data_IF_123794164429
#
_entry.id   IF_123794164429
#
_cell.length_a   1.000
_cell.length_b   1.000
_cell.length_c   1.000
_cell.angle_alpha   90.00
_cell.angle_beta   90.00
_cell.angle_gamma   90.00
#
_symmetry.space_group_name_H-M   'P 1'
#
loop_
_entity.id
_entity.type
_entity.pdbx_description
1 polymer ?
#
# COMPACT_ATOMS: atom_id res chain seq x y z
N UNK A 1 3.23 -2.44 2.80
CA UNK A 1 4.85 -3.06 2.81
C UNK A 1 4.73 -3.72 3.70
N UNK A 2 5.33 -5.31 2.86
CA UNK A 2 5.57 -6.85 4.01
C UNK A 2 3.98 -7.08 4.22
N UNK A 3 3.07 -6.63 3.58
CA UNK A 3 1.90 -6.75 3.92
C UNK A 3 1.50 -8.65 3.63
N UNK A 4 1.44 -9.89 4.11
CA UNK A 4 1.45 -10.84 3.85
C UNK A 4 0.04 -10.86 2.62
N UNK A 5 -0.75 -10.64 3.42
CA UNK A 5 -2.47 -10.31 2.49
C UNK A 5 -2.77 -9.38 1.59
N UNK A 6 -4.35 -9.23 1.35
CA UNK A 6 -4.40 -7.94 0.57
C UNK A 6 -5.13 -7.40 2.05
N UNK A 7 -5.46 -6.34 2.07
CA UNK A 7 -6.70 -5.87 2.90
C UNK A 7 -8.06 -6.18 2.76
N UNK A 8 -9.16 -6.32 3.24
CA UNK A 8 -10.70 -6.18 2.30
C UNK A 8 -11.15 -5.31 1.17
N UNK A 9 -11.51 -5.39 0.48
CA UNK A 9 -11.52 -4.70 -1.19
C UNK A 9 -12.81 -3.58 -0.93
N UNK A 10 -13.86 -4.01 0.23
CA UNK A 10 -14.98 -3.65 0.23
C UNK A 10 -15.26 -3.00 1.28
N UNK A 11 -14.30 -2.53 1.66
CA UNK A 11 -14.08 -1.80 3.74
C UNK A 11 -13.20 -0.95 3.83
N UNK A 12 -13.40 0.16 4.83
CA UNK A 12 -11.95 1.19 4.85
C UNK A 12 -11.06 0.45 5.15
N UNK A 13 -10.14 1.25 4.35
CA UNK A 13 -8.60 0.53 5.04
C UNK A 13 -7.89 1.00 6.03
N UNK A 14 -7.67 0.47 7.53
CA UNK A 14 -7.52 0.80 8.43
C UNK A 14 -5.94 1.03 8.36
N UNK A 15 -5.32 2.48 8.73
CA UNK A 15 -3.24 2.01 8.79
C UNK A 15 -3.49 1.61 9.44
N UNK A 16 -2.24 0.81 9.06
CA UNK A 16 -1.14 -0.04 9.73
C UNK A 16 0.47 0.14 9.71
N UNK A 17 0.88 -0.19 10.30
CA UNK A 17 2.90 -0.72 10.19
C UNK A 17 3.09 -1.05 8.45
N UNK A 18 2.04 -2.47 8.12
CA UNK A 18 2.23 -2.38 6.79
C UNK A 18 1.25 -1.80 5.41
N UNK A 19 0.16 -1.13 6.59
CA UNK A 19 -0.79 -0.43 5.49
C UNK A 19 -0.53 1.16 5.34
N UNK A 20 0.02 1.64 5.24
CA UNK A 20 0.70 3.23 4.60
C UNK A 20 -0.86 3.78 3.79
N UNK A 21 -0.99 5.35 4.72
CA UNK A 21 -1.67 6.11 3.91
C UNK A 21 -1.21 7.02 3.47
N UNK A 22 -1.66 7.65 2.14
CA UNK A 22 -1.66 8.76 1.17
C UNK A 22 -2.73 9.71 0.91
N UNK A 23 -2.86 10.20 1.39
CA UNK A 23 -4.16 11.05 1.28
C UNK A 23 -4.07 12.58 0.22
N UNK A 24 -2.93 13.24 0.78
CA UNK A 24 -2.36 14.39 0.45
C UNK A 24 -2.27 14.64 -1.68
N UNK A 25 -2.68 13.89 -2.48
CA UNK A 25 -2.16 13.87 -3.80
C UNK A 25 -1.05 13.60 -4.27
N UNK A 26 0.63 13.69 -3.14
CA UNK A 26 1.23 13.25 -3.79
C UNK A 26 1.61 12.56 -4.74
N UNK A 27 2.33 12.84 -5.55
CA UNK A 27 2.84 11.61 -6.92
C UNK A 27 4.34 10.62 -6.36
N UNK A 28 4.79 10.94 -5.21
CA UNK A 28 6.08 10.24 -4.61
C UNK A 28 5.74 10.43 -2.93
N UNK A 29 6.71 9.65 -2.75
CA UNK A 29 6.90 9.32 -1.09
C UNK A 29 9.02 8.39 -1.07
N UNK A 30 8.85 8.87 0.14
CA UNK A 30 10.68 8.28 0.76
C UNK A 30 9.90 7.06 1.76
N UNK A 31 10.63 6.01 1.18
CA UNK A 31 10.77 5.15 2.03
C UNK A 31 12.03 5.02 3.01
N UNK A 32 12.30 4.69 4.43
CA UNK A 32 13.05 4.33 5.28
C UNK A 32 12.69 2.94 5.79
N UNK A 33 13.60 1.69 4.92
CA UNK A 33 13.33 0.85 4.90
C UNK A 33 14.30 0.08 5.51
N UNK A 34 14.25 -1.00 6.32
CA UNK A 34 15.96 -1.68 6.91
C UNK A 34 16.47 -2.25 5.77
N UNK A 35 17.89 -2.73 5.91
CA UNK A 35 18.79 -3.96 5.18
C UNK A 35 17.29 -5.11 5.55
N UNK A 36 17.45 -5.53 3.62
CA UNK A 36 16.35 -6.71 4.02
C UNK A 36 15.71 -6.75 2.38
N UNK A 37 15.13 -7.92 2.67
CA UNK A 37 14.20 -8.09 0.99
C UNK A 37 12.65 -8.10 1.84
N UNK A 38 11.89 -5.95 1.01
CA UNK A 38 10.57 -6.32 0.48
C UNK A 38 9.59 -6.35 -0.01
N UNK A 39 8.21 -6.30 0.11
CA UNK A 39 7.46 -5.62 -1.25
C UNK A 39 6.39 -4.52 -1.02
N UNK A 40 6.61 -4.40 -1.92
CA UNK A 40 5.42 -3.08 -2.47
C UNK A 40 4.36 -3.18 -3.13
N UNK A 41 3.44 -2.79 -2.71
CA UNK A 41 2.17 -2.87 -3.85
C UNK A 41 1.33 -1.63 -2.95
N UNK A 42 0.46 -0.71 -3.80
CA UNK A 42 -0.18 0.29 -3.99
C UNK A 42 -2.04 -0.23 -4.39
N UNK A 43 -2.17 0.56 -3.53
CA UNK A 43 -4.24 0.44 -3.82
C UNK A 43 -4.45 1.59 -3.57
N UNK A 44 -5.17 1.89 -4.55
CA UNK A 44 -6.01 3.00 -4.82
C UNK A 44 -7.75 3.01 -3.99
N UNK A 45 -7.90 3.81 -3.08
CA UNK A 45 -9.69 3.83 -2.60
C UNK A 45 -9.94 5.36 -3.12
N UNK A 46 -11.07 5.47 -2.57
CA UNK A 46 -11.81 6.54 -2.09
C UNK A 46 -11.14 7.72 -1.00
N UNK A 47 -12.39 8.57 -0.63
CA UNK A 47 -12.27 9.33 0.56
C UNK A 47 -12.76 8.81 2.01
N UNK A 48 -13.53 7.92 1.37
CA UNK A 48 -13.59 6.57 2.98
C UNK A 48 -12.60 5.46 2.88
N UNK A 49 -11.57 5.35 1.91
CA UNK A 49 -10.41 4.87 2.49
C UNK A 49 -10.95 3.11 1.56
N UNK A 50 -11.91 3.93 0.87
CA UNK A 50 -13.06 2.20 0.73
C UNK A 50 -11.84 1.65 -0.85
N UNK A 51 -11.47 0.97 -1.64
CA UNK A 51 -11.18 0.40 -2.37
C UNK A 51 -12.25 0.46 -3.98
N UNK A 52 -12.06 0.92 -4.79
CA UNK A 52 -12.79 0.88 -5.78
C UNK A 52 -13.52 -0.24 -6.32
N UNK A 53 -14.17 -0.92 -7.13
CA UNK A 53 -15.01 -1.53 -7.35
C UNK A 53 -14.86 -1.79 -9.00
N UNK A 54 -13.96 -2.30 -10.07
CA UNK A 54 -12.88 -3.22 -9.63
C UNK A 54 -11.81 -2.22 -8.85
N UNK A 55 -10.88 -3.16 -7.43
CA UNK A 55 -9.75 -2.78 -7.08
C UNK A 55 -8.62 -1.74 -8.01
N UNK A 56 -8.44 -0.70 -8.07
CA UNK A 56 -7.20 -0.76 -8.83
C UNK A 56 -6.15 -0.65 -8.07
N UNK A 57 -5.47 -1.61 -8.53
CA UNK A 57 -4.31 -1.72 -7.79
C UNK A 57 -2.92 -2.53 -8.19
N UNK A 58 -1.92 -2.06 -8.09
CA UNK A 58 -0.55 -1.98 -8.96
C UNK A 58 -0.01 -3.55 -8.82
N UNK A 59 0.83 -3.76 -9.60
CA UNK A 59 1.91 -4.48 -9.40
C UNK A 59 2.33 -4.81 -7.86
N UNK A 60 2.28 -6.26 -7.88
CA UNK A 60 3.37 -6.54 -5.92
C UNK A 60 4.83 -6.45 -6.87
N UNK A 61 5.28 -5.54 -6.52
CA UNK A 61 7.16 -5.55 -6.16
C UNK A 61 7.98 -5.98 -5.26
N UNK A 62 9.02 -6.74 -5.22
CA UNK A 62 10.00 -7.02 -4.72
C UNK A 62 11.41 -6.23 -5.00
N UNK A 63 12.09 -5.30 -3.65
CA UNK A 63 13.19 -4.71 -3.56
C UNK A 63 14.26 -5.10 -2.62
N UNK A 64 15.06 -5.50 -2.94
CA UNK A 64 16.57 -5.65 -1.20
C UNK A 64 16.91 -4.52 -1.29
N UNK A 65 17.12 -4.04 -0.15
CA UNK A 65 18.12 -2.70 0.59
C UNK A 65 18.87 -3.59 1.15
N UNK A 66 20.37 -2.70 0.57
CA UNK A 66 21.38 -3.59 1.32
C UNK A 66 21.73 -2.39 2.70
#
# INVERSE_FOLDING_TARGET
LDAKEMPPMNAPLAASDTLLHYGGGQTETVLNLKPGTHTLQLVFADWLHIPHDPPLISKKITITVK
#
